data_IF_965308735768
#
_entry.id   IF_965308735768
#
_cell.length_a   1.000
_cell.length_b   1.000
_cell.length_c   1.000
_cell.angle_alpha   90.00
_cell.angle_beta   90.00
_cell.angle_gamma   90.00
#
_symmetry.space_group_name_H-M   'P 1'
#
loop_
_entity.id
_entity.type
_entity.pdbx_description
1 polymer ?
#
# COMPACT_ATOMS: atom_id res chain seq x y z
N UNK A 1 -13.36 56.98 6.29
CA UNK A 1 -14.03 55.72 6.46
C UNK A 1 -13.50 54.80 7.75
N UNK A 2 -14.46 55.49 8.98
CA UNK A 2 -14.43 54.12 10.03
C UNK A 2 -14.95 53.21 9.94
N UNK A 3 -13.82 52.18 10.04
CA UNK A 3 -14.63 50.72 10.43
C UNK A 3 -15.13 50.39 11.80
N UNK A 4 -16.76 50.14 11.70
CA UNK A 4 -17.03 50.26 13.16
C UNK A 4 -16.60 48.99 13.94
N UNK A 5 -16.65 48.89 14.90
CA UNK A 5 -15.77 47.50 15.55
C UNK A 5 -16.91 46.30 15.57
N UNK A 6 -17.65 46.24 14.64
CA UNK A 6 -18.44 45.04 14.33
C UNK A 6 -18.01 44.65 13.45
N UNK A 7 -17.90 45.60 12.42
CA UNK A 7 -17.69 44.73 10.96
C UNK A 7 -15.88 44.21 11.13
N UNK A 8 -15.26 45.13 12.23
CA UNK A 8 -13.69 44.58 11.90
C UNK A 8 -13.77 42.99 13.04
N UNK A 9 -14.67 42.69 13.71
CA UNK A 9 -14.64 41.71 14.86
C UNK A 9 -15.43 40.59 13.03
N UNK A 10 -16.01 40.78 12.37
CA UNK A 10 -16.84 40.12 11.44
C UNK A 10 -15.87 39.51 10.28
N UNK A 11 -14.95 40.55 10.32
CA UNK A 11 -13.93 40.40 8.82
C UNK A 11 -12.86 39.47 9.61
N UNK A 12 -12.34 39.85 11.08
CA UNK A 12 -11.49 38.98 11.49
C UNK A 12 -12.15 37.60 12.16
N UNK A 13 -13.44 37.15 12.53
CA UNK A 13 -13.75 36.02 12.18
C UNK A 13 -13.44 35.26 11.11
N UNK A 14 -14.33 35.51 9.67
CA UNK A 14 -14.07 35.40 8.72
C UNK A 14 -12.92 35.00 8.08
N UNK A 15 -12.09 35.73 8.16
CA UNK A 15 -10.26 35.56 7.95
C UNK A 15 -9.78 34.24 8.85
N UNK A 16 -10.15 34.19 10.36
CA UNK A 16 -9.84 32.51 11.06
C UNK A 16 -9.87 31.60 9.81
N UNK A 17 -11.15 31.44 9.60
CA UNK A 17 -11.88 30.27 8.93
C UNK A 17 -11.57 30.41 7.56
N UNK A 18 -11.76 31.46 6.34
CA UNK A 18 -11.34 31.11 5.02
C UNK A 18 -9.81 31.01 5.02
N UNK A 19 -8.69 31.65 5.79
CA UNK A 19 -7.14 32.03 5.77
C UNK A 19 -6.70 30.95 5.21
N UNK A 20 -7.24 29.32 6.29
CA UNK A 20 -6.75 28.48 6.30
C UNK A 20 -6.53 28.08 4.76
N UNK A 21 -8.37 27.62 4.52
CA UNK A 21 -8.71 27.91 2.62
C UNK A 21 -8.33 27.82 2.02
N UNK A 22 -8.27 29.36 1.69
CA UNK A 22 -7.49 30.01 0.89
C UNK A 22 -5.66 29.79 0.81
N UNK A 23 -4.84 29.71 1.85
CA UNK A 23 -3.64 29.25 1.93
C UNK A 23 -3.51 27.88 1.39
N UNK A 24 -4.46 26.92 1.73
CA UNK A 24 -4.35 25.32 1.06
C UNK A 24 -4.39 25.65 -0.37
N UNK A 25 -5.56 26.55 -1.16
CA UNK A 25 -5.31 26.75 -2.20
C UNK A 25 -4.89 27.66 -3.08
N UNK A 26 -3.77 28.07 -2.18
CA UNK A 26 -2.60 29.00 -2.72
C UNK A 26 -1.36 27.97 -2.88
N UNK A 27 -1.25 26.89 -2.26
CA UNK A 27 0.25 26.02 -1.80
C UNK A 27 -0.51 25.01 -2.96
N UNK A 28 -1.80 24.71 -3.10
CA UNK A 28 -2.03 23.58 -4.43
C UNK A 28 -2.15 24.37 -5.96
N UNK A 29 -1.75 25.71 -6.16
CA UNK A 29 -2.03 26.75 -7.19
C UNK A 29 -0.28 25.89 -7.73
N UNK A 30 -0.32 25.73 -9.24
CA UNK A 30 0.40 25.44 -9.67
C UNK A 30 1.66 26.40 -9.89
N UNK A 31 1.60 27.72 -9.36
CA UNK A 31 2.55 28.44 -9.00
C UNK A 31 3.30 28.75 -7.92
N UNK A 32 2.94 27.60 -6.79
CA UNK A 32 3.67 27.04 -5.71
C UNK A 32 4.24 25.53 -5.81
N UNK A 33 3.29 24.50 -6.95
CA UNK A 33 4.08 23.76 -6.44
C UNK A 33 4.86 22.76 -5.26
N UNK A 34 3.96 23.43 -4.24
CA UNK A 34 4.72 23.02 -2.71
C UNK A 34 4.34 21.65 -2.22
N UNK A 35 5.25 20.86 -3.17
CA UNK A 35 5.87 19.09 -2.55
C UNK A 35 6.65 19.10 -1.19
N UNK A 36 5.96 18.48 -0.15
CA UNK A 36 6.72 18.58 0.91
C UNK A 36 7.89 17.48 0.93
N UNK A 37 8.75 18.05 1.38
CA UNK A 37 10.34 17.46 1.14
C UNK A 37 10.04 16.35 2.67
N UNK A 38 9.88 15.03 2.31
CA UNK A 38 10.33 14.41 3.07
C UNK A 38 8.90 13.27 2.97
N UNK A 39 8.87 12.10 2.44
CA UNK A 39 8.24 10.94 2.24
C UNK A 39 8.26 10.45 2.81
N UNK A 40 7.07 10.04 4.36
CA UNK A 40 7.41 8.99 5.61
C UNK A 40 6.75 8.04 5.00
N UNK A 41 7.17 7.38 3.98
CA UNK A 41 7.11 5.92 3.45
C UNK A 41 8.04 5.30 4.32
N UNK A 42 7.73 3.91 4.66
CA UNK A 42 9.10 2.89 5.30
C UNK A 42 8.62 1.82 3.68
N UNK A 43 10.26 1.86 2.98
CA UNK A 43 9.89 1.02 1.39
C UNK A 43 10.01 2.31 1.06
N UNK A 44 10.20 1.29 -0.13
CA UNK A 44 10.82 2.30 -1.41
C UNK A 44 9.38 2.49 -2.68
N UNK A 45 9.01 3.41 -3.08
CA UNK A 45 8.17 3.81 -4.26
C UNK A 45 8.73 3.71 -5.53
N UNK A 46 8.09 2.77 -6.09
CA UNK A 46 8.84 2.49 -7.44
C UNK A 46 8.02 3.67 -8.46
N UNK A 47 8.74 4.23 -9.19
CA UNK A 47 8.79 5.48 -10.26
C UNK A 47 9.76 5.27 -11.13
N UNK A 48 9.03 4.40 -12.59
CA UNK A 48 8.15 4.67 -13.13
C UNK A 48 7.22 3.65 -11.96
N UNK A 49 5.75 3.80 -12.10
CA UNK A 49 5.17 2.14 -11.92
C UNK A 49 5.17 1.27 -12.66
N UNK A 50 5.46 0.29 -11.74
CA UNK A 50 5.88 -1.22 -12.97
C UNK A 50 4.11 -1.79 -12.69
N UNK A 51 3.67 -2.28 -14.15
CA UNK A 51 2.56 -2.82 -14.01
C UNK A 51 2.94 -4.78 -13.95
N UNK A 52 1.89 -5.16 -12.92
CA UNK A 52 2.50 -6.81 -12.85
C UNK A 52 0.95 -7.19 -13.16
N UNK A 53 1.08 -8.22 -13.93
CA UNK A 53 -0.02 -9.11 -14.73
C UNK A 53 -0.24 -9.89 -13.58
N UNK A 54 -1.74 -10.28 -13.07
CA UNK A 54 -1.68 -11.72 -12.08
C UNK A 54 -2.94 -12.05 -12.77
N UNK A 55 -3.55 -13.15 -12.72
CA UNK A 55 -4.43 -13.96 -13.40
C UNK A 55 -5.26 -13.05 -12.66
N UNK A 56 -6.68 -12.86 -13.51
CA UNK A 56 -7.84 -12.33 -13.03
C UNK A 56 -8.36 -13.21 -12.30
N UNK A 57 -9.15 -12.63 -10.88
CA UNK A 57 -9.56 -13.32 -9.78
C UNK A 57 -10.86 -12.74 -9.37
N UNK A 58 -12.58 -12.95 -8.91
CA UNK A 58 -12.66 -11.71 -8.46
C UNK A 58 -12.84 -11.17 -7.19
N UNK A 59 -11.70 -11.93 -6.53
CA UNK A 59 -11.59 -11.47 -5.10
C UNK A 59 -10.16 -10.21 -4.53
N UNK A 60 -9.39 -10.15 -6.04
CA UNK A 60 -8.70 -9.07 -5.94
C UNK A 60 -9.19 -7.97 -7.06
N UNK A 61 -9.99 -8.47 -7.70
CA UNK A 61 -10.31 -6.78 -8.62
C UNK A 61 -10.98 -5.15 -7.99
N UNK A 62 -9.97 -4.56 -8.33
CA UNK A 62 -10.31 -3.28 -7.87
C UNK A 62 -10.61 -2.84 -5.77
N UNK A 63 -9.20 -3.83 -5.69
CA UNK A 63 -8.68 -4.05 -3.68
C UNK A 63 -7.17 -3.63 -4.42
N UNK A 64 -6.92 -3.38 -3.08
CA UNK A 64 -5.56 -3.11 -2.49
C UNK A 64 -4.72 -4.73 -2.55
N UNK A 65 -3.60 -4.73 -3.04
CA UNK A 65 -2.67 -6.32 -2.88
C UNK A 65 -1.40 -5.38 -1.97
N UNK A 66 -1.39 -6.82 -1.40
CA UNK A 66 -0.08 -7.30 -0.42
C UNK A 66 0.46 -8.35 -1.28
N UNK A 67 1.30 -8.35 -2.13
CA UNK A 67 1.87 -9.21 -2.97
C UNK A 67 3.11 -9.88 -1.77
N UNK A 68 3.51 -11.18 -2.01
CA UNK A 68 4.32 -11.58 -0.83
C UNK A 68 4.87 -13.11 -1.35
N UNK A 69 6.05 -13.10 -1.73
CA UNK A 69 6.36 -14.25 -2.94
C UNK A 69 7.01 -15.32 -1.74
N UNK A 70 6.21 -16.28 -2.15
CA UNK A 70 6.86 -18.06 -1.06
C UNK A 70 8.03 -18.38 -1.94
N UNK A 71 9.25 -18.67 -1.14
CA UNK A 71 10.23 -19.62 -1.52
C UNK A 71 9.53 -21.13 -1.86
N UNK A 72 10.24 -21.71 -2.29
CA UNK A 72 10.01 -23.24 -3.17
C UNK A 72 9.85 -24.27 -2.19
N UNK A 73 10.45 -24.01 -0.83
CA UNK A 73 10.52 -24.70 0.13
C UNK A 73 10.50 -23.39 1.43
N UNK A 74 8.89 -23.72 2.10
CA UNK A 74 8.73 -22.59 2.73
C UNK A 74 9.62 -23.20 4.25
N UNK A 75 10.15 -22.97 5.06
CA UNK A 75 10.43 -23.06 6.38
C UNK A 75 9.68 -22.62 7.39
N UNK A 76 10.00 -22.55 8.62
CA UNK A 76 9.65 -22.25 9.77
C UNK A 76 10.24 -20.52 9.31
N UNK A 77 10.63 -20.10 9.22
CA UNK A 77 10.97 -18.40 8.49
C UNK A 77 10.11 -17.94 7.95
N UNK A 78 9.61 -18.64 6.97
CA UNK A 78 8.99 -18.37 5.73
C UNK A 78 6.80 -18.05 6.62
N UNK A 79 6.86 -19.31 7.13
CA UNK A 79 5.71 -19.51 7.86
C UNK A 79 5.32 -18.58 9.13
N UNK A 80 6.47 -17.91 10.34
CA UNK A 80 6.33 -16.68 10.33
C UNK A 80 6.41 -15.09 9.67
N UNK A 81 6.70 -14.78 8.64
CA UNK A 81 6.96 -14.03 7.75
C UNK A 81 5.18 -14.08 7.30
N UNK A 82 4.53 -15.42 7.09
CA UNK A 82 3.14 -15.09 6.43
C UNK A 82 2.38 -15.13 7.96
N UNK A 83 2.97 -15.63 8.80
CA UNK A 83 1.87 -14.96 10.44
C UNK A 83 2.21 -13.57 10.50
N UNK A 84 2.54 -12.57 10.16
CA UNK A 84 3.25 -11.54 10.45
C UNK A 84 2.75 -11.03 9.23
N UNK A 85 2.13 -11.27 8.22
CA UNK A 85 0.94 -10.96 6.96
C UNK A 85 -0.08 -10.38 7.74
N UNK A 86 -0.83 -11.53 8.27
CA UNK A 86 -1.82 -12.22 8.75
C UNK A 86 -2.07 -10.88 10.03
N UNK A 87 -1.10 -10.97 10.53
CA UNK A 87 -1.24 -9.64 11.46
C UNK A 87 -1.50 -8.36 10.95
N UNK A 88 -0.76 -7.93 10.10
CA UNK A 88 -0.79 -6.71 8.52
C UNK A 88 -2.47 -6.63 8.78
N UNK A 89 -2.61 -7.76 8.00
CA UNK A 89 -3.85 -7.51 7.14
C UNK A 89 -5.27 -7.27 8.39
N UNK A 90 -4.80 -7.95 9.60
CA UNK A 90 -5.90 -7.48 9.96
C UNK A 90 -5.85 -6.31 11.19
N UNK A 91 -4.36 -5.36 11.58
CA UNK A 91 -4.12 -4.53 11.72
C UNK A 91 -4.90 -3.40 10.47
N UNK A 92 -4.94 -3.37 9.65
CA UNK A 92 -5.69 -2.98 8.40
C UNK A 92 -7.66 -2.31 9.05
N UNK A 93 -7.86 -3.28 9.93
CA UNK A 93 -9.41 -3.06 10.35
C UNK A 93 -10.51 -3.19 9.02
N UNK A 94 -11.55 -1.98 9.31
CA UNK A 94 -12.50 -1.71 8.18
C UNK A 94 -11.64 -1.43 7.73
N UNK A 95 -10.22 -1.04 6.83
CA UNK A 95 -10.10 -1.13 5.69
C UNK A 95 -9.64 -2.54 4.73
N UNK A 96 -9.58 -3.34 5.62
CA UNK A 96 -9.40 -4.56 5.27
C UNK A 96 -10.30 -5.29 4.43
N UNK A 97 -11.31 -4.90 4.21
CA UNK A 97 -12.35 -5.36 3.33
C UNK A 97 -12.23 -5.15 1.92
N UNK A 98 -11.17 -3.75 1.64
CA UNK A 98 -10.13 -3.35 0.04
C UNK A 98 -9.35 -3.83 -0.03
N UNK A 99 -8.44 -4.52 0.69
CA UNK A 99 -7.18 -5.16 1.09
C UNK A 99 -7.36 -6.69 1.06
N UNK A 100 -6.58 -7.37 0.25
CA UNK A 100 -6.04 -8.48 -0.57
C UNK A 100 -4.73 -9.25 -0.29
N UNK A 101 -4.23 -10.10 0.53
CA UNK A 101 -2.90 -10.24 0.48
C UNK A 101 -2.70 -11.79 -0.33
N UNK A 102 -2.17 -11.64 -1.53
CA UNK A 102 -1.69 -12.41 -2.60
C UNK A 102 -0.45 -13.13 -2.06
N UNK A 103 -0.50 -14.63 -1.86
CA UNK A 103 1.19 -15.44 -2.04
C UNK A 103 1.47 -15.64 -3.26
N UNK A 104 2.10 -14.66 -3.72
CA UNK A 104 2.44 -15.69 -5.19
C UNK A 104 3.76 -16.52 -4.89
N UNK A 105 3.51 -17.82 -5.25
CA UNK A 105 4.51 -19.37 -5.92
C UNK A 105 5.21 -19.57 -6.87
N UNK A 106 5.93 -19.84 -6.97
CA UNK A 106 7.36 -20.13 -8.44
C UNK A 106 6.44 -21.28 -9.28
N UNK A 107 5.93 -22.04 -8.15
CA UNK A 107 5.42 -23.55 -8.51
C UNK A 107 3.91 -23.78 -8.11
N UNK A 108 3.42 -24.72 -8.22
CA UNK A 108 2.08 -25.10 -7.69
C UNK A 108 2.76 -25.61 -5.91
N UNK A 109 2.17 -24.82 -4.93
CA UNK A 109 2.34 -25.46 -3.70
C UNK A 109 1.75 -26.78 -3.44
N UNK A 110 2.38 -27.75 -2.54
CA UNK A 110 2.07 -28.93 -1.79
C UNK A 110 0.88 -28.58 -1.23
N UNK A 111 -0.03 -29.93 -0.76
CA UNK A 111 -0.93 -29.85 0.08
C UNK A 111 -1.17 -29.78 0.96
N UNK A 112 0.37 -30.41 1.95
CA UNK A 112 0.93 -29.80 3.24
C UNK A 112 1.37 -28.44 3.58
N UNK A 113 1.73 -27.57 2.58
CA UNK A 113 2.03 -26.20 3.08
C UNK A 113 0.89 -25.51 2.63
N UNK A 114 -0.11 -26.11 1.83
CA UNK A 114 -1.39 -25.12 1.31
C UNK A 114 -2.57 -25.08 3.19
N UNK A 115 -2.39 -26.64 3.46
CA UNK A 115 -3.37 -26.31 4.66
C UNK A 115 -2.71 -25.79 5.87
N UNK A 116 -1.05 -25.83 5.71
CA UNK A 116 -0.21 -25.18 6.67
C UNK A 116 -0.66 -23.21 6.66
N UNK A 117 -0.68 -23.20 5.40
CA UNK A 117 -1.16 -21.64 5.01
C UNK A 117 -2.63 -21.39 5.61
N UNK A 118 -3.40 -22.53 5.71
CA UNK A 118 -4.46 -21.83 5.93
C UNK A 118 -5.27 -21.50 6.87
N UNK A 119 -4.58 -22.80 7.74
CA UNK A 119 -4.48 -22.95 9.13
C UNK A 119 -4.26 -21.53 9.95
N UNK A 120 -3.03 -20.97 9.43
CA UNK A 120 -2.59 -19.42 9.80
C UNK A 120 -4.06 -18.61 9.76
N UNK A 121 -4.27 -18.11 7.90
CA UNK A 121 -5.13 -17.36 7.77
C UNK A 121 -5.96 -18.34 6.46
N UNK A 122 -6.99 -18.35 6.25
CA UNK A 122 -7.76 -18.96 5.31
C UNK A 122 -8.28 -17.94 4.17
N UNK A 123 -8.12 -16.78 4.78
CA UNK A 123 -8.46 -15.40 3.74
C UNK A 123 -7.76 -15.12 2.91
N UNK A 124 -5.81 -15.84 3.17
CA UNK A 124 -5.15 -15.33 1.90
C UNK A 124 -5.39 -16.19 0.82
N UNK A 125 -4.89 -15.78 -0.32
CA UNK A 125 -5.11 -15.84 -1.66
C UNK A 125 -3.57 -16.73 -2.64
N UNK A 126 -3.41 -18.24 -2.40
CA UNK A 126 -2.54 -18.44 -3.26
C UNK A 126 -2.38 -18.59 -4.37
N UNK A 127 -1.32 -17.71 -5.31
CA UNK A 127 -1.60 -17.76 -7.15
C UNK A 127 -0.16 -18.40 -7.19
N UNK A 128 -0.42 -19.19 -8.19
CA UNK A 128 1.28 -19.89 -8.64
C UNK A 128 1.12 -19.52 -9.83
N UNK A 129 2.85 -18.74 -10.14
CA UNK A 129 2.95 -17.71 -11.03
C UNK A 129 4.16 -19.04 -11.70
N UNK A 130 2.93 -19.77 -12.50
CA UNK A 130 3.48 -20.65 -13.30
C UNK A 130 4.29 -20.09 -14.69
N UNK A 131 3.85 -19.20 -14.90
CA UNK A 131 4.31 -18.60 -16.57
C UNK A 131 5.71 -17.81 -15.96
N UNK A 132 6.08 -17.22 -14.34
CA UNK A 132 7.62 -16.72 -13.72
C UNK A 132 7.40 -15.21 -14.25
N UNK A 133 6.24 -14.77 -14.66
CA UNK A 133 6.70 -13.09 -15.34
C UNK A 133 6.21 -12.13 -13.86
N UNK A 134 5.16 -12.32 -13.18
CA UNK A 134 5.15 -11.86 -11.72
C UNK A 134 6.15 -12.05 -10.85
N UNK A 135 7.04 -12.98 -10.74
CA UNK A 135 8.05 -13.22 -9.89
C UNK A 135 9.19 -12.13 -10.81
N UNK A 136 9.64 -12.59 -11.79
CA UNK A 136 10.32 -12.05 -12.73
C UNK A 136 10.86 -10.26 -12.32
N UNK A 137 9.56 -9.92 -12.67
CA UNK A 137 8.91 -8.57 -12.51
C UNK A 137 9.61 -7.89 -10.95
N UNK A 138 9.48 -8.52 -10.29
CA UNK A 138 9.38 -8.04 -8.51
C UNK A 138 10.88 -8.36 -8.31
N UNK A 139 11.34 -9.81 -8.69
CA UNK A 139 12.95 -9.98 -8.22
C UNK A 139 13.72 -8.99 -9.15
N UNK A 140 13.31 -8.14 -10.24
CA UNK A 140 14.36 -7.62 -11.25
C UNK A 140 14.40 -6.01 -10.03
N UNK A 141 12.52 -5.73 -9.16
CA UNK A 141 12.56 -4.49 -9.03
C UNK A 141 13.40 -4.56 -7.64
N UNK A 142 13.05 -5.59 -6.52
CA UNK A 142 13.97 -5.26 -5.41
C UNK A 142 15.47 -5.79 -5.71
N UNK A 143 15.76 -6.41 -6.44
CA UNK A 143 17.68 -5.89 -7.01
C UNK A 143 17.84 -4.37 -7.67
N UNK A 144 17.08 -3.64 -7.93
CA UNK A 144 17.24 -2.73 -8.54
C UNK A 144 16.86 -1.52 -7.04
N UNK A 145 16.53 -2.10 -5.74
CA UNK A 145 16.81 -1.08 -4.77
C UNK A 145 18.25 -1.08 -3.90
N UNK A 146 18.05 0.18 -3.37
CA UNK A 146 19.16 0.29 -2.87
C UNK A 146 19.08 -0.53 -1.39
N UNK A 147 20.42 -1.61 -1.15
CA UNK A 147 20.34 -2.30 0.75
C UNK A 147 20.18 -1.14 1.31
N UNK A 148 18.70 -1.12 2.23
CA UNK A 148 18.74 -0.61 3.44
C UNK A 148 19.39 -1.07 4.22
N UNK A 149 20.50 0.12 4.92
CA UNK A 149 20.82 0.22 6.39
C UNK A 149 20.36 0.18 7.45
#
# INVERSE_FOLDING_TARGET
MTLSRQKLTLIGIFAVFMGPVILVMLMRSSWWDYQPAGMKNHGFLLQPPVPIELKEQPEIERKWLILHTLPSACDKACLDEVTALRQVHRAAGRRAENLEVVLLSRTEPDSELLAQIESIYPEFIIMPDLNGIALSVLETVMTSMPATD
#
